data_IF_775046150439
#
_entry.id   IF_775046150439
#
_cell.length_a   1.000
_cell.length_b   1.000
_cell.length_c   1.000
_cell.angle_alpha   90.00
_cell.angle_beta   90.00
_cell.angle_gamma   90.00
#
_symmetry.space_group_name_H-M   'P 1'
#
loop_
_entity.id
_entity.type
_entity.pdbx_description
1 polymer ?
#
# COMPACT_ATOMS: atom_id res chain seq x y z
N UNK A 1 25.47 12.12 -30.72
CA UNK A 1 25.56 11.54 -29.04
C UNK A 1 24.76 12.08 -28.45
N UNK A 2 24.42 13.66 -27.90
CA UNK A 2 23.50 14.57 -26.73
C UNK A 2 21.98 13.69 -26.80
N UNK A 3 21.60 12.86 -27.46
CA UNK A 3 20.37 12.57 -27.61
C UNK A 3 20.20 11.44 -26.44
N UNK A 4 20.95 10.32 -26.42
CA UNK A 4 20.91 9.17 -25.68
C UNK A 4 20.83 9.35 -24.40
N UNK A 5 21.91 10.89 -23.84
CA UNK A 5 22.56 11.05 -22.61
C UNK A 5 21.00 12.13 -21.81
N UNK A 6 20.42 13.05 -22.91
CA UNK A 6 19.10 13.35 -22.13
C UNK A 6 17.69 12.59 -21.65
N UNK A 7 17.75 11.66 -22.58
CA UNK A 7 16.86 10.46 -22.50
C UNK A 7 17.02 9.74 -21.08
N UNK A 8 18.37 9.37 -21.13
CA UNK A 8 18.53 8.21 -19.54
C UNK A 8 18.21 8.95 -18.88
N UNK A 9 18.58 10.27 -18.81
CA UNK A 9 18.58 11.49 -17.37
C UNK A 9 17.24 11.77 -17.47
N UNK A 10 16.68 11.46 -18.16
CA UNK A 10 14.60 11.90 -17.49
C UNK A 10 13.93 10.38 -17.13
N UNK A 11 14.81 9.20 -17.85
CA UNK A 11 14.27 8.00 -17.02
C UNK A 11 14.51 7.98 -15.79
N UNK A 12 15.94 8.11 -15.43
CA UNK A 12 16.63 8.12 -14.04
C UNK A 12 15.77 9.38 -13.30
N UNK A 13 15.25 9.84 -13.31
CA UNK A 13 14.42 11.42 -12.66
C UNK A 13 12.57 10.47 -12.80
N UNK A 14 12.27 10.29 -13.42
CA UNK A 14 10.89 9.77 -13.28
C UNK A 14 11.06 8.47 -12.28
N UNK A 15 12.10 7.14 -12.51
CA UNK A 15 12.05 6.16 -11.52
C UNK A 15 12.27 6.25 -10.21
N UNK A 16 12.98 7.46 -9.87
CA UNK A 16 12.90 8.19 -8.87
C UNK A 16 12.11 8.80 -7.92
N UNK A 17 10.88 9.10 -8.87
CA UNK A 17 9.33 10.47 -8.75
C UNK A 17 8.82 8.93 -8.64
N UNK A 18 8.56 7.84 -9.34
CA UNK A 18 7.96 6.76 -8.89
C UNK A 18 8.26 6.10 -7.65
N UNK A 19 9.97 5.89 -7.34
CA UNK A 19 9.77 5.02 -6.31
C UNK A 19 9.66 5.74 -4.81
N UNK A 20 9.71 7.31 -5.07
CA UNK A 20 8.85 8.02 -3.88
C UNK A 20 7.91 7.79 -3.73
N UNK A 21 6.97 7.69 -4.65
CA UNK A 21 5.91 7.32 -4.59
C UNK A 21 4.69 5.90 -4.08
N UNK A 22 5.64 5.37 -4.39
CA UNK A 22 5.99 3.86 -4.19
C UNK A 22 6.12 3.53 -2.98
N UNK A 23 7.18 4.31 -2.23
CA UNK A 23 7.71 4.79 -0.87
C UNK A 23 6.27 5.45 0.46
N UNK A 24 5.39 6.07 -0.29
CA UNK A 24 4.41 7.27 0.35
C UNK A 24 3.33 5.82 0.33
N UNK A 25 3.33 4.73 -0.78
CA UNK A 25 2.24 3.51 -0.78
C UNK A 25 2.64 3.21 0.39
N UNK A 26 3.94 2.61 0.44
CA UNK A 26 4.45 1.63 1.54
C UNK A 26 4.07 2.39 3.18
N UNK A 27 3.94 3.82 2.82
CA UNK A 27 4.31 4.54 4.63
C UNK A 27 2.55 5.16 4.89
N UNK A 28 1.81 5.19 3.72
CA UNK A 28 0.42 4.80 4.30
C UNK A 28 -0.28 3.12 4.64
N UNK A 29 0.55 2.50 4.41
CA UNK A 29 0.03 1.30 4.64
C UNK A 29 0.52 1.17 6.23
N UNK A 30 1.88 1.81 6.72
CA UNK A 30 2.15 1.43 7.98
C UNK A 30 1.40 2.63 9.15
N UNK A 31 1.01 3.73 8.79
CA UNK A 31 -0.07 4.39 9.07
C UNK A 31 -0.99 3.48 9.73
N UNK A 32 -1.50 2.75 8.70
CA UNK A 32 -2.84 2.19 8.59
C UNK A 32 -2.47 0.87 10.09
N UNK A 33 -1.69 0.19 9.62
CA UNK A 33 -1.05 -0.64 10.54
C UNK A 33 -1.17 -0.29 12.07
N UNK A 34 -0.18 0.95 12.45
CA UNK A 34 -0.29 1.66 13.72
C UNK A 34 -1.67 2.04 14.37
N UNK A 35 -2.74 2.27 13.19
CA UNK A 35 -3.95 2.66 13.62
C UNK A 35 -4.51 1.49 14.25
N UNK A 36 -4.55 0.12 13.02
CA UNK A 36 -5.27 -1.18 13.49
C UNK A 36 -4.59 -1.35 15.21
N UNK A 37 -3.66 -1.43 15.74
CA UNK A 37 -2.58 -1.59 16.75
C UNK A 37 -3.50 -0.50 17.88
N UNK A 38 -3.94 0.19 17.56
CA UNK A 38 -5.01 0.72 18.57
C UNK A 38 -6.64 -0.08 19.34
N UNK A 39 -6.62 -0.59 18.84
CA UNK A 39 -7.83 -1.56 18.97
C UNK A 39 -7.43 -3.28 19.71
N UNK A 40 -8.02 -3.11 21.15
CA UNK A 40 -7.52 -4.22 21.75
C UNK A 40 -8.78 -5.63 21.04
N UNK A 41 -8.18 -6.77 21.06
CA UNK A 41 -9.17 -7.68 20.70
C UNK A 41 -9.61 -8.19 21.89
N UNK A 42 -10.91 -8.34 21.24
CA UNK A 42 -12.09 -8.86 21.87
C UNK A 42 -12.86 -7.65 22.59
N UNK A 43 -12.46 -6.41 22.36
CA UNK A 43 -13.42 -5.30 22.79
C UNK A 43 -14.41 -5.24 21.99
N UNK A 44 -15.47 -4.19 21.99
CA UNK A 44 -16.63 -3.79 21.51
C UNK A 44 -15.94 -2.24 21.02
N UNK A 45 -16.21 -2.03 19.69
CA UNK A 45 -15.96 -0.78 19.28
C UNK A 45 -17.17 0.32 18.91
N UNK A 46 -16.94 1.47 19.33
CA UNK A 46 -18.03 2.67 19.75
C UNK A 46 -18.49 2.91 18.12
N UNK A 47 -19.69 2.86 17.61
CA UNK A 47 -19.83 3.55 16.66
C UNK A 47 -19.10 4.36 15.49
N UNK A 48 -18.46 5.44 16.29
CA UNK A 48 -17.41 6.42 15.57
C UNK A 48 -16.30 5.25 15.23
N UNK A 49 -15.50 4.44 16.31
CA UNK A 49 -14.29 3.73 15.56
C UNK A 49 -15.17 2.87 14.28
N UNK A 50 -16.13 2.18 14.33
CA UNK A 50 -16.68 1.39 13.15
C UNK A 50 -16.99 2.37 12.31
N UNK A 51 -17.38 3.57 12.28
CA UNK A 51 -17.19 4.13 11.04
C UNK A 51 -15.95 4.64 10.67
N UNK A 52 -15.13 5.28 11.66
CA UNK A 52 -13.85 5.22 11.09
C UNK A 52 -12.93 4.00 10.38
N UNK A 53 -12.82 3.44 11.10
CA UNK A 53 -11.91 2.06 10.52
C UNK A 53 -13.08 1.77 9.23
N UNK A 54 -14.11 1.95 8.90
CA UNK A 54 -14.56 1.66 7.35
C UNK A 54 -13.95 2.75 6.53
N UNK A 55 -14.48 3.66 6.66
CA UNK A 55 -13.24 4.86 6.18
C UNK A 55 -11.63 4.94 5.60
N UNK A 56 -11.47 4.14 6.74
CA UNK A 56 -9.82 4.19 6.32
C UNK A 56 -9.67 3.07 5.82
N UNK A 57 -10.18 1.66 6.27
CA UNK A 57 -10.36 0.60 5.44
C UNK A 57 -10.52 0.87 4.12
N UNK A 58 -11.42 1.47 2.93
CA UNK A 58 -11.35 2.12 2.27
C UNK A 58 -11.02 3.25 0.90
N UNK A 59 -10.07 3.64 2.17
CA UNK A 59 -8.34 4.66 1.93
C UNK A 59 -7.80 3.47 1.10
N UNK A 60 -7.52 2.09 1.58
CA UNK A 60 -6.48 1.11 2.08
C UNK A 60 -6.71 0.49 0.47
N UNK A 61 -8.03 -0.24 0.67
CA UNK A 61 -8.61 -0.61 -0.63
C UNK A 61 -7.77 -0.19 -1.82
N UNK A 62 -8.00 1.27 -1.94
CA UNK A 62 -7.77 2.25 -3.34
C UNK A 62 -5.93 2.18 -3.36
N UNK A 63 -5.39 2.07 -2.35
CA UNK A 63 -3.54 1.39 -2.73
C UNK A 63 -3.21 0.79 -3.64
N UNK A 64 -3.85 -0.92 -3.60
CA UNK A 64 -3.70 -1.57 -4.53
C UNK A 64 -3.80 -1.14 -5.78
N UNK A 65 -4.88 -0.22 -6.42
CA UNK A 65 -4.95 -0.40 -7.70
C UNK A 65 -3.76 0.93 -8.18
N UNK A 66 -3.49 2.39 -6.43
CA UNK A 66 -2.65 2.80 -7.14
C UNK A 66 -1.17 2.20 -7.18
N UNK A 67 -0.88 0.78 -6.24
CA UNK A 67 0.54 -0.01 -6.34
C UNK A 67 0.76 -0.47 -7.98
N UNK A 68 0.06 -0.65 -8.23
CA UNK A 68 -0.28 -1.41 -9.79
C UNK A 68 0.06 -0.55 -10.59
N UNK A 69 -0.50 0.94 -11.09
CA UNK A 69 -0.15 1.61 -11.39
C UNK A 69 1.72 2.15 -11.46
N UNK A 70 1.67 1.95 -10.44
CA UNK A 70 2.54 2.86 -10.07
C UNK A 70 4.58 1.64 -10.55
N UNK A 71 3.74 0.70 -10.37
CA UNK A 71 5.02 -0.63 -10.28
C UNK A 71 4.99 -1.47 -11.49
N UNK A 72 3.56 -0.86 -12.36
CA UNK A 72 3.74 -1.09 -14.03
C UNK A 72 4.84 0.06 -14.76
N UNK A 73 4.56 1.16 -14.47
CA UNK A 73 5.70 1.54 -14.76
C UNK A 73 7.38 1.99 -14.33
N UNK A 74 7.76 0.84 -13.17
CA UNK A 74 8.84 0.64 -12.60
C UNK A 74 9.26 -0.16 -13.34
N UNK A 75 8.81 -1.25 -12.80
CA UNK A 75 9.17 -2.57 -14.01
C UNK A 75 9.70 -2.19 -15.22
N UNK A 76 8.53 -1.56 -16.09
CA UNK A 76 9.04 -0.92 -17.33
C UNK A 76 10.46 -0.36 -17.34
N UNK A 77 10.43 0.82 -16.11
CA UNK A 77 11.99 1.62 -16.36
C UNK A 77 13.25 1.16 -16.06
N UNK A 78 13.16 0.02 -15.00
CA UNK A 78 13.63 -0.51 -14.61
C UNK A 78 14.13 -2.55 -14.67
N UNK A 79 13.89 -2.55 -16.02
CA UNK A 79 13.54 -3.52 -16.42
C UNK A 79 15.25 -5.11 -16.01
N UNK A 80 16.08 -4.22 -16.25
CA UNK A 80 17.49 -4.85 -16.00
C UNK A 80 17.29 -5.67 -14.17
N UNK A 81 16.39 -5.34 -13.41
CA UNK A 81 15.88 -5.41 -12.18
C UNK A 81 15.09 -5.91 -11.86
N UNK A 82 14.13 -6.29 -12.74
CA UNK A 82 12.83 -6.72 -12.56
C UNK A 82 12.08 -7.66 -11.79
N UNK A 83 13.17 -8.77 -11.03
CA UNK A 83 13.08 -9.91 -9.91
C UNK A 83 13.08 -8.95 -8.72
N UNK A 84 13.82 -7.55 -8.61
CA UNK A 84 14.11 -7.32 -7.56
C UNK A 84 12.40 -6.50 -7.19
N UNK A 85 11.95 -6.12 -9.04
CA UNK A 85 10.93 -4.96 -8.70
C UNK A 85 9.52 -6.10 -8.59
N UNK A 86 9.26 -7.32 -9.29
CA UNK A 86 8.16 -8.36 -8.67
C UNK A 86 8.38 -8.58 -7.36
N UNK A 87 9.38 -8.99 -6.47
CA UNK A 87 9.63 -9.01 -5.08
C UNK A 87 8.75 -7.66 -4.31
N UNK A 88 9.32 -6.60 -4.43
CA UNK A 88 8.47 -5.38 -3.87
C UNK A 88 7.77 -5.37 -3.96
N UNK A 89 7.02 -5.69 -5.10
CA UNK A 89 5.48 -5.72 -5.69
C UNK A 89 4.75 -6.32 -4.62
N UNK A 90 5.00 -7.77 -4.37
CA UNK A 90 4.40 -8.58 -3.69
C UNK A 90 4.38 -8.70 -2.44
N UNK A 91 5.55 -7.83 -1.75
CA UNK A 91 5.18 -7.55 -0.38
C UNK A 91 4.97 -6.89 -0.07
N UNK A 92 4.53 -5.45 -0.61
CA UNK A 92 4.09 -4.51 -0.64
C UNK A 92 2.32 -4.82 -0.75
N UNK A 93 1.79 -5.80 -1.47
CA UNK A 93 0.42 -6.27 -1.92
C UNK A 93 0.47 -6.92 -0.92
N UNK A 94 0.95 -8.15 -0.06
CA UNK A 94 0.67 -8.98 1.19
C UNK A 94 0.76 -7.67 2.03
N UNK A 95 1.59 -6.64 2.36
CA UNK A 95 1.43 -5.75 3.02
C UNK A 95 -0.13 -4.85 3.05
N UNK A 96 -0.82 -4.66 2.26
CA UNK A 96 -1.94 -3.91 1.80
C UNK A 96 -2.87 -4.96 2.53
N UNK A 97 -2.81 -6.32 1.77
CA UNK A 97 -3.95 -7.49 2.32
C UNK A 97 -3.90 -7.76 3.27
N UNK A 98 -3.12 -8.15 3.81
CA UNK A 98 -2.67 -8.39 5.34
C UNK A 98 -3.78 -7.51 5.97
N UNK A 99 -3.33 -5.95 6.09
CA UNK A 99 -4.15 -5.36 6.80
C UNK A 99 -5.14 -5.01 6.51
N UNK A 100 -5.84 -5.09 5.72
CA UNK A 100 -7.34 -5.35 4.98
C UNK A 100 -7.97 -6.12 5.92
N UNK A 101 -7.56 -7.25 5.54
CA UNK A 101 -8.11 -8.53 6.65
C UNK A 101 -8.12 -8.35 7.63
N UNK A 102 -6.89 -7.85 8.55
CA UNK A 102 -6.86 -7.52 9.90
C UNK A 102 -8.32 -6.43 10.41
N UNK A 103 -8.60 -5.61 9.58
CA UNK A 103 -9.68 -4.39 9.61
C UNK A 103 -10.64 -5.07 9.70
N UNK A 104 -11.14 -6.10 8.13
CA UNK A 104 -12.13 -6.91 8.49
C UNK A 104 -12.62 -7.62 9.42
N UNK A 105 -11.46 -8.41 9.96
CA UNK A 105 -11.47 -9.20 11.16
C UNK A 105 -12.04 -8.17 12.13
N UNK A 106 -11.37 -7.07 12.85
CA UNK A 106 -12.16 -6.29 13.72
C UNK A 106 -13.61 -5.56 13.64
N UNK A 107 -13.65 -5.27 12.27
CA UNK A 107 -15.21 -5.16 12.10
C UNK A 107 -16.40 -6.22 12.12
N UNK A 108 -15.75 -7.26 11.78
CA UNK A 108 -16.58 -8.50 11.82
C UNK A 108 -16.71 -9.49 13.17
N UNK A 109 -15.61 -8.95 14.35
CA UNK A 109 -15.54 -9.45 15.38
C UNK A 109 -16.75 -8.83 16.54
N UNK A 110 -17.09 -7.82 15.62
CA UNK A 110 -18.04 -7.34 16.94
C UNK A 110 -20.01 -8.19 16.53
N UNK A 111 -19.79 -9.00 16.18
CA UNK A 111 -21.11 -10.11 16.46
C UNK A 111 -20.91 -11.35 17.02
N UNK A 112 -19.71 -11.94 17.65
CA UNK A 112 -19.50 -12.73 18.44
C UNK A 112 -19.96 -12.34 19.82
N UNK A 113 -20.95 -12.53 19.81
CA UNK A 113 -21.66 -12.36 21.36
C UNK A 113 -23.18 -13.15 21.64
N UNK A 114 -23.41 -14.45 21.59
CA UNK A 114 -24.48 -15.15 21.94
C UNK A 114 -24.64 -15.43 22.81
#
# INVERSE_FOLDING_TARGET
MTSVSSELTSGVRTLKELNARRASVKGQVTKFKNYLNGFQVGSKLTNIQVAELKLKLGKIETLLTKLDELQDQIEVLNSDAIEIELLERENIEHSIIAEMARANSILNGQGESS
#
